data_IF_098288350148
#
_entry.id   IF_098288350148
#
_cell.length_a   1.000
_cell.length_b   1.000
_cell.length_c   1.000
_cell.angle_alpha   90.00
_cell.angle_beta   90.00
_cell.angle_gamma   90.00
#
_symmetry.space_group_name_H-M   'P 1'
#
loop_
_entity.id
_entity.type
_entity.pdbx_description
1 polymer ?
#
# COMPACT_ATOMS: atom_id res chain seq x y z
N UNK A 1 59.25 23.75 4.53
CA UNK A 1 57.39 24.23 4.53
C UNK A 1 57.29 23.71 3.26
N UNK A 2 55.69 23.03 3.59
CA UNK A 2 55.22 22.76 2.41
C UNK A 2 53.93 23.70 2.06
N UNK A 3 53.93 23.71 0.21
CA UNK A 3 52.43 24.49 0.04
C UNK A 3 52.21 24.17 -0.96
N UNK A 4 50.78 23.75 -1.05
CA UNK A 4 49.99 23.84 -1.66
C UNK A 4 49.82 23.15 -3.28
N UNK A 5 49.79 21.85 -3.88
CA UNK A 5 49.22 21.72 -4.84
C UNK A 5 47.39 22.40 -4.61
N UNK A 6 47.23 22.56 -6.07
CA UNK A 6 45.46 22.68 -6.06
C UNK A 6 44.27 22.33 -7.07
N UNK A 7 42.92 22.00 -7.03
CA UNK A 7 42.49 20.86 -7.99
C UNK A 7 41.38 21.74 -8.57
N UNK A 8 42.12 21.56 -10.33
CA UNK A 8 40.90 22.35 -10.96
C UNK A 8 41.34 21.64 -12.54
N UNK A 9 40.89 21.22 -13.32
CA UNK A 9 39.08 21.38 -13.83
C UNK A 9 38.92 19.93 -14.91
N UNK A 10 37.88 19.11 -14.27
CA UNK A 10 36.51 19.10 -14.79
C UNK A 10 36.41 18.89 -16.31
N UNK A 11 35.57 17.46 -16.67
CA UNK A 11 34.52 17.44 -18.38
C UNK A 11 34.79 16.57 -18.97
N UNK A 12 33.67 15.81 -18.85
CA UNK A 12 33.26 14.63 -20.39
C UNK A 12 33.77 13.20 -20.24
N UNK A 13 32.68 12.78 -20.67
CA UNK A 13 31.31 12.41 -20.74
C UNK A 13 30.53 11.07 -20.17
N UNK A 14 29.10 11.54 -19.53
CA UNK A 14 28.18 10.79 -19.28
C UNK A 14 27.05 10.64 -20.40
N UNK A 15 27.33 9.31 -21.37
CA UNK A 15 26.19 9.09 -22.27
C UNK A 15 25.02 8.67 -21.79
N UNK A 16 24.10 9.71 -21.37
CA UNK A 16 22.92 9.19 -20.86
C UNK A 16 22.46 8.91 -22.26
N UNK A 17 21.66 7.24 -22.32
CA UNK A 17 20.51 6.95 -23.53
C UNK A 17 19.44 6.95 -22.81
N UNK A 18 18.55 7.85 -23.14
CA UNK A 18 16.91 7.96 -22.75
C UNK A 18 16.40 7.35 -23.79
N UNK A 19 15.75 6.19 -23.08
CA UNK A 19 14.42 4.96 -23.17
C UNK A 19 13.60 5.57 -23.41
N UNK A 20 12.93 6.14 -24.42
CA UNK A 20 11.27 5.67 -24.47
C UNK A 20 10.22 5.24 -23.99
N UNK A 21 9.67 5.47 -22.84
CA UNK A 21 8.88 4.70 -22.25
C UNK A 21 7.53 5.76 -22.25
N UNK A 22 6.59 4.68 -22.13
CA UNK A 22 5.31 5.33 -22.30
C UNK A 22 4.16 4.60 -21.70
N UNK A 23 3.15 5.80 -21.36
CA UNK A 23 1.68 4.57 -20.93
C UNK A 23 1.08 4.36 -22.11
N UNK A 24 0.22 3.22 -22.23
CA UNK A 24 -0.31 2.83 -23.30
C UNK A 24 -1.86 3.95 -23.47
N UNK A 25 -1.65 4.94 -24.81
CA UNK A 25 -2.61 5.91 -24.83
C UNK A 25 -3.99 4.71 -25.24
N UNK A 26 -4.89 5.17 -24.64
CA UNK A 26 -6.08 4.57 -25.51
C UNK A 26 -6.34 5.49 -27.10
N UNK A 27 -6.14 4.71 -27.91
CA UNK A 27 -6.46 5.06 -29.62
C UNK A 27 -7.47 3.89 -30.55
N UNK A 28 -8.94 4.08 -30.70
CA UNK A 28 -9.40 3.08 -31.36
C UNK A 28 -8.97 4.48 -32.52
N UNK A 29 -8.40 3.71 -33.69
CA UNK A 29 -8.73 4.29 -35.33
C UNK A 29 -7.33 5.57 -35.47
N UNK A 30 -6.69 5.70 -36.14
CA UNK A 30 -6.05 6.23 -37.23
C UNK A 30 -6.62 7.68 -37.63
N UNK A 31 -5.29 8.43 -37.69
CA UNK A 31 -4.75 8.79 -38.82
C UNK A 31 -3.75 9.40 -38.57
N UNK A 32 -2.41 9.92 -39.14
CA UNK A 32 -1.20 10.45 -39.13
C UNK A 32 -0.99 11.72 -39.29
N UNK A 33 -0.04 11.59 -38.07
CA UNK A 33 -0.09 13.12 -37.86
C UNK A 33 1.95 13.51 -37.56
N UNK A 34 2.52 13.76 -38.65
CA UNK A 34 3.74 13.75 -38.79
C UNK A 34 4.66 14.63 -37.73
N UNK A 35 5.75 14.22 -36.79
CA UNK A 35 6.94 15.02 -36.31
C UNK A 35 8.74 14.31 -36.94
N UNK A 36 8.49 15.31 -37.57
CA UNK A 36 10.34 14.88 -37.96
C UNK A 36 11.27 15.13 -36.96
N UNK A 37 12.76 14.20 -36.65
CA UNK A 37 13.80 14.42 -35.87
C UNK A 37 14.88 13.72 -35.61
N UNK A 38 15.43 13.95 -36.71
CA UNK A 38 16.17 13.34 -37.48
C UNK A 38 17.57 13.00 -36.19
N UNK A 39 18.12 11.88 -36.53
CA UNK A 39 19.80 11.26 -36.64
C UNK A 39 20.17 10.49 -37.87
N UNK A 40 20.26 11.12 -39.06
CA UNK A 40 20.88 9.73 -39.58
C UNK A 40 22.38 8.95 -39.77
N UNK A 41 22.68 8.35 -40.56
CA UNK A 41 23.73 7.61 -40.59
C UNK A 41 23.69 6.61 -42.03
N UNK A 42 24.98 6.94 -42.95
CA UNK A 42 24.04 6.49 -44.03
C UNK A 42 24.37 4.83 -44.45
N UNK A 43 23.20 3.93 -45.16
CA UNK A 43 24.01 2.70 -45.79
C UNK A 43 23.86 2.87 -47.24
N UNK A 44 24.74 2.62 -48.08
CA UNK A 44 24.93 2.21 -49.25
C UNK A 44 24.44 0.91 -50.16
N UNK A 45 22.91 1.12 -50.65
CA UNK A 45 22.66 -0.72 -51.15
C UNK A 45 23.73 -0.88 -52.63
N UNK A 46 24.06 -2.07 -51.70
CA UNK A 46 25.13 -3.08 -52.68
C UNK A 46 24.13 -3.97 -52.97
N UNK A 47 23.01 -4.66 -54.31
CA UNK A 47 21.87 -5.44 -54.73
C UNK A 47 22.34 -6.87 -54.46
N UNK A 48 22.45 -7.57 -53.53
CA UNK A 48 23.16 -8.86 -53.55
C UNK A 48 22.05 -9.79 -52.89
N UNK A 49 21.06 -10.40 -53.81
CA UNK A 49 19.90 -11.21 -54.33
C UNK A 49 20.42 -12.64 -53.64
N UNK A 50 20.11 -13.02 -52.15
CA UNK A 50 19.97 -13.33 -50.85
C UNK A 50 19.11 -14.27 -50.53
N UNK A 51 18.94 -15.57 -50.50
CA UNK A 51 18.06 -16.50 -50.34
C UNK A 51 17.53 -16.41 -49.20
N UNK A 52 16.43 -15.84 -48.74
CA UNK A 52 15.63 -16.00 -47.08
C UNK A 52 15.90 -17.25 -46.12
N UNK A 53 17.09 -17.30 -45.78
CA UNK A 53 17.42 -17.87 -44.80
C UNK A 53 16.35 -17.59 -43.25
N UNK A 54 15.46 -18.71 -42.86
CA UNK A 54 14.97 -18.33 -42.34
C UNK A 54 15.93 -17.52 -40.54
N UNK A 55 15.10 -17.16 -39.80
CA UNK A 55 15.65 -16.46 -38.75
C UNK A 55 16.64 -17.46 -37.49
N UNK A 56 17.10 -17.54 -37.08
CA UNK A 56 17.65 -18.54 -36.29
C UNK A 56 17.69 -17.76 -35.31
N UNK A 57 16.14 -19.02 -34.74
CA UNK A 57 15.93 -18.63 -33.13
C UNK A 57 16.83 -19.24 -31.67
N UNK A 58 16.33 -18.75 -30.51
CA UNK A 58 17.06 -19.19 -29.62
C UNK A 58 16.08 -19.17 -28.42
N UNK A 59 16.22 -19.63 -27.41
CA UNK A 59 15.72 -19.55 -25.88
C UNK A 59 16.47 -18.38 -25.30
N UNK A 60 15.78 -17.31 -24.66
CA UNK A 60 16.35 -16.25 -23.54
C UNK A 60 15.79 -16.92 -22.41
N UNK A 61 16.92 -17.32 -21.11
CA UNK A 61 15.90 -17.13 -19.61
C UNK A 61 16.43 -15.68 -19.14
N UNK A 62 15.26 -15.33 -19.00
CA UNK A 62 15.18 -13.96 -18.52
C UNK A 62 15.31 -14.85 -16.81
N UNK A 63 16.50 -14.59 -16.18
CA UNK A 63 16.61 -14.94 -14.75
C UNK A 63 16.29 -14.46 -13.68
N UNK A 64 16.45 -12.75 -14.17
CA UNK A 64 16.06 -11.75 -13.28
C UNK A 64 15.55 -10.61 -13.73
N UNK A 65 14.48 -9.88 -13.83
CA UNK A 65 14.35 -8.91 -13.78
C UNK A 65 13.46 -7.75 -13.35
N UNK A 66 14.16 -6.74 -12.26
CA UNK A 66 13.73 -5.96 -11.19
C UNK A 66 13.53 -4.35 -11.84
N UNK A 67 12.57 -4.02 -11.37
CA UNK A 67 12.40 -1.81 -11.82
C UNK A 67 12.12 -1.22 -10.03
N UNK A 68 12.40 -0.27 -10.23
CA UNK A 68 12.14 0.76 -9.10
C UNK A 68 11.43 1.72 -10.40
N UNK A 69 10.28 2.45 -9.51
CA UNK A 69 9.66 3.49 -10.27
C UNK A 69 10.53 4.64 -9.73
N UNK A 70 9.96 5.72 -10.34
CA UNK A 70 10.68 7.03 -9.88
C UNK A 70 9.52 8.20 -10.42
N UNK A 71 9.84 9.21 -9.91
CA UNK A 71 9.67 10.75 -10.81
C UNK A 71 10.62 11.32 -11.16
N UNK A 72 12.04 11.27 -9.96
CA UNK A 72 13.11 11.57 -10.67
C UNK A 72 13.43 12.86 -10.05
N UNK A 73 12.44 13.38 -9.22
CA UNK A 73 13.23 14.09 -8.12
C UNK A 73 14.53 13.71 -7.60
N UNK A 74 14.97 14.70 -6.74
CA UNK A 74 16.95 14.39 -5.86
C UNK A 74 16.25 14.02 -4.81
N UNK A 75 15.22 14.48 -4.32
CA UNK A 75 14.50 13.71 -2.65
C UNK A 75 13.80 12.12 -3.05
N UNK A 76 13.70 12.03 -4.09
CA UNK A 76 12.71 10.76 -4.41
C UNK A 76 13.06 9.08 -4.15
N UNK A 77 12.35 8.86 -3.42
CA UNK A 77 12.69 7.50 -3.06
C UNK A 77 11.91 6.12 -3.84
N UNK A 78 12.57 5.48 -5.11
CA UNK A 78 12.18 4.65 -5.89
C UNK A 78 11.63 3.17 -5.19
N UNK A 79 10.45 2.88 -5.97
CA UNK A 79 9.44 1.89 -5.05
C UNK A 79 9.12 0.76 -6.50
N UNK A 80 9.20 -0.50 -5.84
CA UNK A 80 9.24 -1.37 -6.94
C UNK A 80 7.85 -2.19 -7.08
N UNK A 81 7.68 -2.86 -7.74
CA UNK A 81 6.37 -3.26 -8.68
C UNK A 81 6.07 -4.30 -8.05
N UNK A 82 5.52 -5.06 -6.53
CA UNK A 82 5.55 -6.48 -6.17
C UNK A 82 4.11 -6.90 -6.20
N UNK A 83 4.05 -7.96 -6.41
CA UNK A 83 2.83 -8.85 -6.63
C UNK A 83 1.48 -7.88 -7.88
N UNK A 84 2.64 -7.86 -8.87
CA UNK A 84 1.58 -7.07 -9.59
C UNK A 84 1.90 -7.66 -11.36
N UNK A 85 0.69 -7.89 -11.91
CA UNK A 85 0.60 -8.86 -12.92
C UNK A 85 1.60 -8.04 -13.83
N UNK A 86 2.31 -9.08 -14.83
CA UNK A 86 3.23 -8.30 -16.03
C UNK A 86 2.48 -9.94 -17.35
N UNK A 87 2.67 -8.82 -18.33
CA UNK A 87 3.29 -9.74 -19.62
C UNK A 87 4.18 -9.00 -20.28
N UNK A 88 4.40 -10.46 -21.44
CA UNK A 88 5.65 -10.30 -22.10
C UNK A 88 5.44 -10.75 -23.24
N UNK A 89 5.71 -9.31 -24.34
CA UNK A 89 5.88 -9.16 -25.55
C UNK A 89 7.32 -9.57 -26.92
N UNK A 90 7.19 -10.20 -27.28
CA UNK A 90 8.49 -9.99 -28.65
C UNK A 90 8.22 -8.90 -29.26
N UNK A 91 8.80 -7.70 -29.42
CA UNK A 91 8.13 -7.18 -30.66
C UNK A 91 9.58 -7.00 -31.67
N UNK A 92 9.26 -7.19 -32.43
CA UNK A 92 10.06 -7.48 -34.12
C UNK A 92 9.50 -5.98 -35.15
N UNK A 93 9.87 -6.09 -36.61
CA UNK A 93 9.43 -5.06 -37.12
C UNK A 93 8.49 -5.24 -38.04
N UNK A 94 8.15 -6.72 -37.81
CA UNK A 94 6.23 -7.19 -38.42
C UNK A 94 5.72 -6.97 -37.59
N UNK A 95 6.13 -7.58 -36.15
CA UNK A 95 5.02 -7.71 -35.71
C UNK A 95 4.93 -7.59 -33.77
N UNK A 96 4.15 -7.32 -32.87
CA UNK A 96 4.31 -8.27 -31.34
C UNK A 96 3.74 -9.17 -31.62
N UNK A 97 4.28 -9.93 -30.71
CA UNK A 97 3.67 -12.07 -29.94
C UNK A 97 3.96 -11.85 -28.63
N UNK A 98 2.97 -12.23 -28.55
CA UNK A 98 2.87 -12.74 -26.79
C UNK A 98 3.80 -14.23 -26.54
N UNK A 99 4.94 -13.98 -25.49
CA UNK A 99 5.41 -14.94 -25.04
C UNK A 99 5.28 -15.51 -23.87
N UNK A 100 4.77 -14.57 -22.86
CA UNK A 100 4.58 -15.02 -21.32
C UNK A 100 3.71 -13.87 -20.14
N UNK A 101 2.87 -14.66 -19.55
CA UNK A 101 2.21 -13.74 -18.57
C UNK A 101 2.83 -14.37 -16.95
N UNK A 102 2.57 -13.45 -15.93
CA UNK A 102 2.53 -13.39 -14.67
C UNK A 102 2.66 -12.80 -13.54
N UNK A 103 2.97 -12.62 -12.36
CA UNK A 103 2.94 -11.75 -11.13
C UNK A 103 4.26 -11.96 -10.54
N UNK A 104 4.72 -10.25 -10.75
CA UNK A 104 6.43 -10.44 -9.90
C UNK A 104 5.91 -10.84 -8.32
N UNK A 105 7.09 -11.07 -7.72
CA UNK A 105 7.49 -11.87 -6.39
C UNK A 105 7.13 -10.23 -5.41
N UNK A 106 6.76 -10.76 -4.33
CA UNK A 106 6.80 -9.70 -3.26
C UNK A 106 8.10 -8.44 -2.88
N UNK A 107 9.22 -8.68 -3.85
CA UNK A 107 10.13 -7.83 -3.73
C UNK A 107 10.07 -7.42 -5.22
N UNK A 108 8.99 -7.21 -6.20
CA UNK A 108 8.95 -6.77 -7.49
C UNK A 108 9.68 -7.22 -8.85
N UNK A 109 10.45 -8.43 -8.62
CA UNK A 109 10.96 -8.69 -9.08
C UNK A 109 10.03 -9.96 -10.43
N UNK A 110 10.58 -9.95 -11.88
CA UNK A 110 10.71 -11.03 -12.57
C UNK A 110 11.84 -12.34 -12.67
N UNK A 111 11.64 -13.36 -12.05
CA UNK A 111 12.89 -14.54 -12.10
C UNK A 111 12.21 -15.88 -12.79
N UNK A 112 13.41 -16.19 -12.90
CA UNK A 112 13.61 -17.33 -13.96
C UNK A 112 12.82 -18.14 -14.98
N UNK A 113 12.15 -16.76 -15.96
CA UNK A 113 11.29 -17.23 -17.14
C UNK A 113 12.26 -17.30 -18.44
N UNK A 114 11.62 -18.55 -18.58
CA UNK A 114 11.94 -19.34 -20.31
C UNK A 114 11.64 -18.77 -21.26
N UNK A 115 12.11 -17.68 -22.23
CA UNK A 115 11.44 -17.06 -23.35
C UNK A 115 11.70 -18.04 -24.73
N UNK A 116 10.90 -18.76 -25.16
CA UNK A 116 11.35 -19.24 -26.61
C UNK A 116 11.00 -18.28 -27.67
N UNK A 117 12.03 -19.37 -29.24
CA UNK A 117 11.62 -18.36 -30.28
C UNK A 117 12.32 -17.32 -30.62
N UNK A 118 12.95 -16.48 -29.51
CA UNK A 118 13.68 -14.95 -29.84
C UNK A 118 14.36 -15.41 -31.17
N UNK A 119 14.67 -14.17 -32.04
CA UNK A 119 15.13 -14.23 -32.79
C UNK A 119 16.90 -14.03 -32.12
N UNK A 120 17.72 -13.88 -33.09
CA UNK A 120 19.29 -13.42 -32.93
C UNK A 120 19.82 -12.26 -32.38
N UNK A 121 18.93 -11.54 -33.67
CA UNK A 121 19.27 -10.29 -33.88
C UNK A 121 17.52 -9.30 -34.15
N UNK A 122 17.67 -7.94 -33.53
CA UNK A 122 16.60 -6.79 -34.47
C UNK A 122 15.32 -7.39 -33.66
N UNK A 123 15.17 -7.68 -32.06
CA UNK A 123 14.10 -7.67 -31.53
C UNK A 123 14.13 -6.77 -30.10
N UNK A 124 13.20 -6.89 -29.57
CA UNK A 124 12.82 -6.19 -28.16
C UNK A 124 11.99 -7.11 -27.61
N UNK A 125 12.16 -6.94 -26.14
CA UNK A 125 10.89 -7.52 -25.33
C UNK A 125 10.41 -6.20 -24.60
N UNK A 126 8.97 -6.16 -24.76
CA UNK A 126 7.88 -5.20 -24.42
C UNK A 126 7.08 -5.82 -22.78
N UNK A 127 7.49 -5.47 -22.35
CA UNK A 127 7.32 -5.96 -20.40
C UNK A 127 6.45 -5.14 -19.88
N UNK A 128 5.07 -5.37 -20.51
CA UNK A 128 3.58 -4.57 -19.87
C UNK A 128 3.36 -4.84 -18.34
N UNK A 129 3.64 -4.03 -17.10
CA UNK A 129 3.09 -4.07 -15.90
C UNK A 129 1.55 -3.43 -15.54
N UNK A 130 0.86 -4.61 -15.11
CA UNK A 130 -0.93 -4.02 -14.76
C UNK A 130 -1.04 -3.95 -13.05
N UNK A 131 -0.89 -2.74 -12.66
CA UNK A 131 -0.70 -2.36 -10.94
C UNK A 131 -1.47 -3.28 -10.30
N UNK A 132 -1.36 -3.93 -9.59
CA UNK A 132 -2.30 -5.36 -8.54
C UNK A 132 -2.20 -6.42 -9.16
N UNK A 133 -3.46 -7.07 -9.08
CA UNK A 133 -3.41 -8.38 -9.37
C UNK A 133 -5.18 -8.79 -9.08
N UNK A 134 -5.88 -9.80 -9.38
CA UNK A 134 -7.38 -10.37 -9.05
C UNK A 134 -7.44 -11.13 -7.78
N UNK A 135 -6.39 -10.53 -6.87
CA UNK A 135 -6.33 -11.48 -5.14
C UNK A 135 -6.75 -10.33 -4.50
N UNK A 136 -5.93 -8.84 -5.03
CA UNK A 136 -5.63 -7.72 -3.77
C UNK A 136 -6.84 -6.83 -4.39
N UNK A 137 -6.95 -7.01 -5.79
CA UNK A 137 -7.26 -5.75 -6.41
C UNK A 137 -6.41 -4.90 -7.12
N UNK A 138 -6.55 -4.03 -8.02
CA UNK A 138 -5.96 -3.20 -8.70
C UNK A 138 -5.60 -1.72 -8.56
N UNK A 139 -4.64 -0.81 -8.61
CA UNK A 139 -5.03 0.24 -8.84
C UNK A 139 -4.62 1.21 -10.46
N UNK A 140 -5.71 2.11 -9.94
CA UNK A 140 -6.81 2.21 -11.30
C UNK A 140 -7.07 3.75 -11.75
N UNK A 141 -7.57 4.22 -12.50
CA UNK A 141 -8.07 5.61 -13.00
C UNK A 141 -9.39 5.82 -13.00
N UNK A 142 -10.31 6.72 -13.30
CA UNK A 142 -11.48 6.79 -12.71
C UNK A 142 -12.53 5.83 -13.53
N UNK A 143 -11.76 6.30 -15.03
CA UNK A 143 -12.84 5.40 -16.11
C UNK A 143 -12.58 3.64 -15.66
N UNK A 144 -12.10 3.29 -14.57
CA UNK A 144 -12.18 1.46 -14.04
C UNK A 144 -11.21 0.79 -15.04
N UNK A 145 -10.02 1.71 -15.58
CA UNK A 145 -8.98 0.84 -16.51
C UNK A 145 -7.76 0.94 -15.17
N UNK A 146 -7.30 -0.20 -14.91
CA UNK A 146 -6.09 0.05 -14.22
C UNK A 146 -5.11 0.20 -14.66
N UNK A 147 -4.12 1.10 -14.23
CA UNK A 147 -2.44 1.50 -14.32
C UNK A 147 -2.24 0.55 -15.13
N UNK A 148 -1.16 0.86 -16.32
CA UNK A 148 -0.54 0.37 -16.59
C UNK A 148 0.67 0.46 -17.36
N UNK A 149 2.39 0.03 -17.24
CA UNK A 149 3.65 0.70 -17.34
C UNK A 149 4.02 -0.13 -18.06
N UNK A 150 4.85 0.39 -19.47
CA UNK A 150 5.65 -0.35 -20.53
C UNK A 150 6.85 -0.45 -20.39
N UNK A 151 7.31 -1.24 -20.38
CA UNK A 151 9.31 -1.24 -20.46
C UNK A 151 9.39 -1.93 -21.55
N UNK A 152 10.49 -1.28 -22.55
CA UNK A 152 11.00 -1.95 -23.62
C UNK A 152 12.92 -2.02 -23.66
N UNK A 153 13.08 -3.24 -23.24
CA UNK A 153 13.96 -3.91 -22.92
C UNK A 153 14.72 -4.50 -24.42
N UNK A 154 15.87 -3.96 -25.27
CA UNK A 154 16.40 -4.11 -26.28
C UNK A 154 16.87 -5.59 -25.94
N UNK A 155 16.87 -6.44 -27.34
CA UNK A 155 17.43 -7.55 -27.15
C UNK A 155 18.99 -7.43 -27.63
N UNK A 156 20.30 -7.64 -26.99
CA UNK A 156 21.15 -8.42 -27.79
C UNK A 156 21.78 -9.94 -27.72
N UNK A 157 22.53 -10.45 -28.51
CA UNK A 157 22.73 -11.66 -28.64
C UNK A 157 22.76 -12.73 -27.41
N UNK A 158 22.52 -12.33 -26.29
CA UNK A 158 22.84 -13.39 -24.67
C UNK A 158 21.44 -14.08 -24.68
N UNK A 159 21.59 -15.15 -24.03
CA UNK A 159 21.17 -15.69 -23.83
C UNK A 159 20.77 -16.05 -22.61
N UNK A 160 21.16 -14.99 -21.74
CA UNK A 160 20.25 -14.82 -20.44
C UNK A 160 20.31 -13.11 -20.18
N UNK A 161 19.17 -12.77 -19.67
CA UNK A 161 19.02 -11.34 -19.16
C UNK A 161 18.93 -11.60 -17.17
N UNK A 162 19.87 -10.60 -16.50
CA UNK A 162 20.00 -10.64 -15.61
C UNK A 162 20.21 -8.65 -15.90
N UNK A 163 19.20 -8.12 -15.18
CA UNK A 163 18.48 -6.68 -15.75
C UNK A 163 17.76 -6.05 -14.00
N UNK A 164 18.55 -4.92 -13.68
CA UNK A 164 18.15 -3.76 -12.80
C UNK A 164 18.33 -2.63 -12.92
N UNK A 165 17.10 -2.13 -12.79
CA UNK A 165 17.43 -0.52 -13.53
C UNK A 165 16.05 0.21 -11.63
N UNK A 166 16.96 1.16 -11.07
CA UNK A 166 16.43 1.72 -9.58
C UNK A 166 15.67 3.25 -10.05
N UNK A 167 16.00 3.75 -11.41
CA UNK A 167 15.74 5.14 -11.60
C UNK A 167 14.66 4.76 -13.20
N UNK A 168 13.29 4.11 -13.20
CA UNK A 168 13.07 3.95 -13.89
C UNK A 168 11.52 5.17 -13.83
N UNK A 169 11.63 6.28 -15.10
CA UNK A 169 10.37 7.04 -15.20
C UNK A 169 9.82 6.57 -16.17
N UNK A 170 8.60 5.79 -15.62
CA UNK A 170 6.75 6.04 -16.67
C UNK A 170 6.39 7.74 -16.75
N UNK A 171 6.29 7.97 -18.24
CA UNK A 171 5.76 9.10 -18.40
C UNK A 171 5.51 9.73 -19.65
N UNK A 172 5.53 10.77 -20.23
CA UNK A 172 5.55 11.41 -21.36
C UNK A 172 6.83 12.67 -21.39
N UNK A 173 7.81 12.77 -22.27
CA UNK A 173 8.38 13.76 -21.76
C UNK A 173 8.43 15.03 -22.46
N UNK A 174 7.44 15.35 -23.02
CA UNK A 174 6.81 16.31 -23.27
C UNK A 174 5.46 17.30 -22.17
N UNK A 175 5.23 15.87 -20.82
CA UNK A 175 4.69 16.49 -19.60
C UNK A 175 5.05 15.87 -18.43
N UNK A 176 5.62 16.36 -18.00
CA UNK A 176 6.96 16.22 -16.98
C UNK A 176 5.98 15.92 -15.37
N UNK A 177 4.74 16.05 -15.57
CA UNK A 177 3.85 15.48 -14.20
C UNK A 177 2.89 14.04 -14.49
N UNK A 178 3.61 13.84 -15.63
CA UNK A 178 2.85 12.54 -15.93
C UNK A 178 4.13 11.13 -15.44
N UNK A 179 5.39 11.58 -15.25
CA UNK A 179 6.05 10.92 -14.36
C UNK A 179 6.13 11.12 -12.54
N UNK A 180 5.61 12.02 -12.56
CA UNK A 180 5.05 12.59 -10.99
C UNK A 180 3.72 11.59 -10.73
N UNK A 181 2.58 11.44 -11.68
CA UNK A 181 1.34 10.80 -11.19
C UNK A 181 1.43 9.50 -11.79
N UNK A 182 2.29 8.99 -12.41
CA UNK A 182 2.36 7.78 -12.61
C UNK A 182 3.01 7.12 -11.29
N UNK A 183 4.57 7.64 -10.75
CA UNK A 183 5.25 7.34 -9.22
C UNK A 183 4.01 7.26 -8.18
N UNK A 184 3.11 8.18 -8.31
CA UNK A 184 2.25 8.22 -7.28
C UNK A 184 1.67 7.27 -7.49
N UNK A 185 0.81 6.60 -8.23
CA UNK A 185 0.30 5.27 -9.23
C UNK A 185 1.02 4.28 -8.56
N UNK A 186 2.32 4.07 -8.95
CA UNK A 186 3.48 2.82 -8.00
C UNK A 186 3.38 2.65 -6.94
N UNK A 187 3.61 3.94 -6.39
CA UNK A 187 3.44 4.04 -4.74
C UNK A 187 2.41 3.35 -4.34
N UNK A 188 1.04 3.98 -4.35
CA UNK A 188 -0.41 3.20 -3.62
C UNK A 188 0.04 1.75 -4.21
N UNK A 189 0.51 1.26 -5.45
CA UNK A 189 0.67 -0.01 -5.42
C UNK A 189 1.67 -0.61 -4.63
N UNK A 190 2.54 -0.31 -4.40
CA UNK A 190 3.53 -0.61 -3.46
C UNK A 190 2.64 -0.95 -1.95
N UNK A 191 2.49 -0.12 -1.42
CA UNK A 191 1.87 0.15 -0.31
C UNK A 191 0.48 -0.55 0.10
N UNK A 192 -0.35 -0.73 -0.90
CA UNK A 192 -1.24 -1.16 -1.07
C UNK A 192 -1.16 -2.93 -0.76
N UNK A 193 0.10 -3.15 -1.61
CA UNK A 193 0.48 -4.26 -1.20
C UNK A 193 1.13 -4.87 -0.03
N UNK A 194 2.10 -3.70 0.57
CA UNK A 194 2.13 -3.68 1.87
C UNK A 194 1.31 -4.00 3.11
N UNK A 195 -0.04 -3.56 2.79
CA UNK A 195 -0.76 -2.65 4.09
C UNK A 195 -1.67 -5.00 3.93
N UNK A 196 -1.57 -5.28 2.90
CA UNK A 196 -2.44 -6.67 2.58
C UNK A 196 -1.39 -7.60 3.21
N UNK A 197 -0.18 -7.49 3.02
CA UNK A 197 0.89 -8.41 3.93
C UNK A 197 0.70 -8.69 5.14
N UNK A 198 1.00 -7.05 5.61
CA UNK A 198 1.14 -7.03 7.20
C UNK A 198 0.12 -7.45 7.65
N UNK A 199 -1.03 -7.45 7.35
CA UNK A 199 -2.67 -8.13 7.76
C UNK A 199 -2.42 -9.13 7.94
N UNK A 200 -2.29 -9.34 6.35
CA UNK A 200 -1.94 -11.10 6.28
C UNK A 200 -1.28 -12.22 7.04
N UNK A 201 0.03 -11.65 7.21
CA UNK A 201 1.09 -12.25 8.30
C UNK A 201 0.79 -12.08 9.63
N UNK A 202 0.19 -11.01 10.09
CA UNK A 202 -0.39 -10.51 11.49
C UNK A 202 -1.12 -11.66 11.77
N UNK A 203 -2.41 -11.51 11.26
CA UNK A 203 -3.87 -12.61 11.26
C UNK A 203 -2.79 -14.30 11.20
N UNK A 204 -1.60 -14.51 10.35
CA UNK A 204 -1.54 -15.67 9.94
C UNK A 204 -0.69 -16.20 11.37
N UNK A 205 -0.15 -15.08 11.97
CA UNK A 205 0.82 -15.55 13.04
C UNK A 205 -0.35 -15.64 14.14
N UNK A 206 -1.13 -14.60 14.81
CA UNK A 206 -2.04 -15.31 15.81
C UNK A 206 -3.03 -16.35 15.38
N UNK A 207 -3.13 -17.23 14.12
CA UNK A 207 -3.74 -18.09 14.01
C UNK A 207 -3.06 -19.54 14.24
N UNK A 208 -1.34 -19.23 14.29
CA UNK A 208 -0.48 -20.38 14.89
C UNK A 208 -0.61 -20.60 16.51
N UNK A 209 -1.11 -19.86 17.09
CA UNK A 209 -1.50 -19.83 18.86
C UNK A 209 -3.58 -19.87 19.01
N UNK A 210 -3.90 -19.33 18.00
CA UNK A 210 -5.56 -20.01 18.03
C UNK A 210 -5.88 -20.65 16.81
N UNK A 211 -5.31 -21.84 16.38
CA UNK A 211 -5.67 -22.55 15.46
C UNK A 211 -7.57 -22.62 14.94
N UNK A 212 -8.07 -22.75 16.23
CA UNK A 212 -10.11 -22.76 15.88
C UNK A 212 -10.52 -21.39 15.42
N UNK A 213 -9.75 -20.18 15.15
CA UNK A 213 -10.27 -18.90 14.94
C UNK A 213 -10.43 -19.17 13.56
N UNK A 214 -11.64 -18.65 12.50
CA UNK A 214 -12.44 -18.56 11.29
C UNK A 214 -11.27 -18.30 10.39
N UNK A 215 -11.45 -19.19 9.55
CA UNK A 215 -10.45 -18.48 7.83
C UNK A 215 -11.12 -17.29 7.99
N UNK A 216 -10.76 -16.14 8.28
CA UNK A 216 -10.63 -14.51 7.76
C UNK A 216 -10.14 -14.34 6.28
N UNK A 217 -11.17 -14.36 5.84
CA UNK A 217 -11.06 -14.40 4.32
C UNK A 217 -11.23 -12.54 3.60
N UNK A 218 -9.67 -12.44 3.37
CA UNK A 218 -9.66 -10.90 2.78
C UNK A 218 -10.03 -11.01 1.21
N UNK A 219 -10.48 -9.98 0.75
CA UNK A 219 -11.20 -10.17 -0.52
C UNK A 219 -10.90 -8.98 -1.58
N UNK A 220 -10.66 -8.72 -2.66
CA UNK A 220 -10.12 -7.69 -3.54
C UNK A 220 -11.19 -6.21 -3.42
N UNK A 221 -10.09 -5.55 -3.00
CA UNK A 221 -10.44 -3.83 -4.07
C UNK A 221 -9.92 -3.03 -4.51
N UNK A 222 -9.96 -2.19 -5.56
CA UNK A 222 -9.35 -1.52 -6.53
C UNK A 222 -9.32 -0.07 -5.61
N UNK A 223 -8.21 0.94 -6.13
CA UNK A 223 -8.07 1.88 -5.60
C UNK A 223 -8.04 2.84 -7.05
N UNK A 224 -8.79 3.64 -6.74
CA UNK A 224 -8.89 4.73 -7.93
C UNK A 224 -7.75 5.88 -7.73
N UNK A 225 -7.26 6.57 -8.81
CA UNK A 225 -6.30 7.98 -8.76
C UNK A 225 -6.23 8.29 -9.99
N UNK A 226 -5.95 9.45 -10.12
CA UNK A 226 -5.77 10.01 -11.10
C UNK A 226 -5.67 11.32 -10.95
N UNK A 227 -4.75 12.20 -12.10
CA UNK A 227 -4.68 13.76 -12.10
C UNK A 227 -5.76 14.46 -11.76
N UNK A 228 -6.19 15.70 -10.97
CA UNK A 228 -7.36 16.13 -11.10
C UNK A 228 -8.71 15.74 -10.70
N UNK A 229 -8.32 14.60 -9.97
CA UNK A 229 -9.85 13.53 -9.41
C UNK A 229 -9.86 13.92 -7.95
N UNK A 230 -11.31 14.39 -7.85
CA UNK A 230 -11.32 14.34 -5.61
C UNK A 230 -9.93 14.99 -5.36
N UNK A 231 -9.79 16.25 -5.92
CA UNK A 231 -8.75 17.78 -5.44
C UNK A 231 -9.46 18.10 -4.73
N UNK A 232 -8.25 17.84 -3.45
CA UNK A 232 -8.06 18.13 -2.56
C UNK A 232 -9.50 18.02 -1.33
N UNK A 233 -9.69 16.65 -1.40
CA UNK A 233 -10.49 16.26 -1.12
C UNK A 233 -9.80 15.02 -0.13
N UNK A 234 -10.88 14.43 0.97
CA UNK A 234 -10.12 13.02 1.62
C UNK A 234 -10.09 12.06 0.79
N UNK A 235 -9.08 11.00 0.98
CA UNK A 235 -9.71 9.53 0.59
C UNK A 235 -11.09 8.91 1.30
N UNK A 236 -11.28 8.15 0.84
CA UNK A 236 -12.58 7.56 0.98
C UNK A 236 -13.06 6.52 0.75
N UNK A 237 -13.02 4.46 1.76
CA UNK A 237 -13.99 4.17 0.70
C UNK A 237 -15.31 4.33 0.79
N UNK A 238 -15.97 4.07 -0.55
CA UNK A 238 -17.05 3.98 -1.19
C UNK A 238 -18.18 2.76 -1.27
N UNK A 239 -18.68 2.31 -0.20
CA UNK A 239 -19.62 0.95 0.02
C UNK A 239 -20.83 0.73 -1.62
N UNK A 240 -20.41 1.91 -2.23
CA UNK A 240 -21.42 1.95 -3.12
C UNK A 240 -20.63 2.24 -4.65
N UNK A 241 -18.73 2.29 -4.57
CA UNK A 241 -18.43 2.89 -5.38
C UNK A 241 -18.38 4.63 -5.50
N UNK A 242 -17.11 5.27 -5.72
CA UNK A 242 -17.36 6.73 -5.46
C UNK A 242 -18.31 7.17 -6.49
N UNK A 243 -18.57 6.09 -7.78
CA UNK A 243 -19.44 6.83 -9.19
C UNK A 243 -20.88 6.54 -8.69
N UNK A 244 -21.67 5.47 -7.87
CA UNK A 244 -22.73 4.91 -7.28
C UNK A 244 -22.75 3.57 -8.09
N UNK A 245 -21.45 2.81 -9.00
CA UNK A 245 -21.97 1.45 -9.56
C UNK A 245 -22.15 0.17 -8.71
N UNK A 246 -22.47 0.47 -7.58
CA UNK A 246 -22.49 -0.37 -6.81
C UNK A 246 -21.26 -1.40 -6.47
N UNK A 247 -20.53 -0.92 -6.98
CA UNK A 247 -19.01 -1.91 -7.14
C UNK A 247 -18.40 -0.90 -5.83
N UNK A 248 -18.22 -1.71 -4.67
CA UNK A 248 -17.00 -0.85 -3.52
C UNK A 248 -15.43 -0.72 -3.93
N UNK A 249 -15.57 0.69 -3.80
CA UNK A 249 -14.05 1.04 -4.20
C UNK A 249 -13.57 1.90 -3.31
N UNK A 250 -12.27 2.10 -3.48
CA UNK A 250 -11.43 3.13 -2.48
C UNK A 250 -11.37 4.44 -3.42
N UNK A 251 -11.08 5.74 -2.66
CA UNK A 251 -10.56 7.14 -3.27
C UNK A 251 -9.26 7.32 -2.88
N UNK A 252 -8.45 7.45 -3.45
CA UNK A 252 -7.34 8.38 -3.30
C UNK A 252 -7.28 9.48 -4.14
N UNK A 253 -7.72 10.96 -2.99
CA UNK A 253 -7.59 12.06 -3.90
C UNK A 253 -6.13 12.73 -4.09
N UNK A 254 -6.49 13.73 -5.13
CA UNK A 254 -5.40 14.57 -5.95
C UNK A 254 -5.05 15.67 -4.63
N UNK A 255 -3.81 16.21 -4.74
CA UNK A 255 -3.47 17.36 -4.15
C UNK A 255 -3.09 18.51 -5.06
N UNK A 256 -3.35 20.00 -4.86
CA UNK A 256 -2.94 20.59 -5.43
C UNK A 256 -1.68 20.93 -5.35
N UNK A 257 -1.06 20.77 -3.86
CA UNK A 257 0.23 21.54 -3.41
C UNK A 257 1.20 19.63 -3.47
N UNK A 258 0.48 18.72 -4.45
CA UNK A 258 1.36 17.91 -4.52
C UNK A 258 1.54 17.09 -3.37
N UNK A 259 1.08 17.27 -2.30
CA UNK A 259 1.64 16.40 -1.06
C UNK A 259 1.46 15.21 -0.88
N UNK A 260 2.55 14.21 -1.03
CA UNK A 260 2.29 12.80 -1.30
C UNK A 260 2.96 12.47 -0.12
N UNK A 261 3.30 12.51 1.25
CA UNK A 261 3.83 12.26 2.13
C UNK A 261 4.01 10.83 2.37
N UNK A 262 5.20 9.99 2.90
CA UNK A 262 5.41 8.55 2.79
C UNK A 262 4.29 8.26 4.01
N UNK A 263 4.31 8.45 5.09
CA UNK A 263 3.70 8.15 6.15
C UNK A 263 2.04 8.55 5.94
N UNK A 264 1.56 9.34 5.79
CA UNK A 264 0.26 9.84 5.21
C UNK A 264 0.16 9.25 3.77
N UNK A 265 0.87 8.62 3.26
CA UNK A 265 0.00 7.63 1.91
C UNK A 265 -0.34 6.06 2.56
N UNK A 266 0.95 5.73 3.52
CA UNK A 266 0.80 4.55 3.69
C UNK A 266 -0.46 4.44 4.96
N UNK A 267 -0.39 5.47 6.00
CA UNK A 267 -1.99 5.48 6.99
C UNK A 267 -2.93 5.04 6.41
N UNK A 268 -3.20 6.40 5.40
CA UNK A 268 -4.74 6.28 4.36
C UNK A 268 -4.85 5.14 3.91
N UNK A 269 -4.08 4.40 3.40
CA UNK A 269 -4.19 3.35 2.47
C UNK A 269 -4.68 2.21 3.19
N UNK A 270 -3.95 2.00 4.56
CA UNK A 270 -4.22 1.21 5.37
C UNK A 270 -5.61 0.90 6.14
N UNK A 271 -6.32 2.95 6.64
CA UNK A 271 -7.29 3.24 6.66
C UNK A 271 -8.37 2.76 6.02
N UNK A 272 -8.34 2.83 4.72
CA UNK A 272 -9.54 2.74 4.01
C UNK A 272 -9.33 1.15 3.60
N UNK A 273 -8.32 0.52 3.67
CA UNK A 273 -8.57 -1.14 3.54
C UNK A 273 -9.08 -1.90 4.73
N UNK A 274 -8.64 -0.74 5.63
CA UNK A 274 -9.90 -1.71 7.05
C UNK A 274 -10.83 -1.58 7.39
N UNK A 275 -11.79 0.03 6.62
CA UNK A 275 -13.16 0.34 6.32
C UNK A 275 -13.46 -1.08 5.03
N UNK A 276 -13.10 -0.87 4.33
CA UNK A 276 -13.59 -2.34 3.49
C UNK A 276 -13.16 -3.52 3.77
N UNK A 277 -12.23 -4.13 4.67
CA UNK A 277 -12.51 -5.01 5.46
C UNK A 277 -13.68 -5.49 6.68
N UNK A 278 -14.12 -4.48 7.09
CA UNK A 278 -15.12 -4.42 8.31
C UNK A 278 -16.79 -4.69 7.47
N UNK A 279 -16.31 -3.86 6.38
CA UNK A 279 -17.66 -3.85 5.29
C UNK A 279 -17.41 -5.41 4.70
N UNK A 280 -16.55 -6.02 4.30
CA UNK A 280 -16.52 -6.98 3.27
C UNK A 280 -16.32 -8.48 4.20
N UNK A 281 -16.63 -8.40 5.68
CA UNK A 281 -16.51 -9.36 6.66
C UNK A 281 -18.16 -9.62 7.47
N UNK A 282 -18.37 -8.28 7.52
CA UNK A 282 -20.07 -8.08 8.35
C UNK A 282 -21.13 -7.38 8.39
N UNK A 283 -20.70 -6.53 6.86
CA UNK A 283 -21.62 -5.10 6.66
C UNK A 283 -21.55 -4.35 7.41
N UNK A 284 -20.59 -3.37 7.80
CA UNK A 284 -20.34 -2.44 8.94
C UNK A 284 -21.84 -1.08 8.67
N UNK A 285 -21.82 -0.65 9.21
CA UNK A 285 -22.44 0.34 8.59
C UNK A 285 -21.93 1.43 8.51
N UNK A 286 -22.32 2.82 7.35
CA UNK A 286 -21.92 3.52 7.03
C UNK A 286 -22.18 4.83 7.98
N UNK A 287 -21.51 5.81 8.28
CA UNK A 287 -21.34 6.77 8.90
C UNK A 287 -20.77 7.99 8.58
N UNK A 288 -21.00 9.73 9.32
CA UNK A 288 -19.96 10.37 8.95
C UNK A 288 -20.04 10.83 10.47
N UNK A 289 -18.90 11.56 10.85
CA UNK A 289 -17.80 12.01 11.69
C UNK A 289 -17.06 13.63 11.50
N UNK A 290 -17.35 14.51 12.10
CA UNK A 290 -17.07 15.95 11.91
C UNK A 290 -15.71 15.82 12.30
N UNK A 291 -14.61 15.39 13.13
CA UNK A 291 -13.26 15.66 13.72
C UNK A 291 -13.19 14.00 14.65
N UNK A 292 -11.73 13.93 14.82
CA UNK A 292 -11.40 12.84 15.04
C UNK A 292 -11.74 12.85 16.85
N UNK A 293 -11.53 13.81 17.62
CA UNK A 293 -11.85 14.32 19.25
C UNK A 293 -13.31 15.09 19.10
N UNK A 294 -14.20 14.70 18.40
CA UNK A 294 -15.72 14.57 17.96
C UNK A 294 -16.07 13.21 18.74
N UNK A 295 -17.32 13.95 19.73
CA UNK A 295 -18.32 12.99 20.26
C UNK A 295 -19.28 12.61 19.50
N UNK A 296 -19.45 11.09 19.08
CA UNK A 296 -20.16 10.98 18.04
C UNK A 296 -21.36 10.30 18.84
N UNK A 297 -22.66 10.35 18.35
CA UNK A 297 -23.85 10.29 18.85
C UNK A 297 -24.11 8.94 18.37
N UNK A 298 -23.48 7.99 17.38
CA UNK A 298 -23.95 6.70 17.19
C UNK A 298 -22.29 6.04 17.44
N UNK A 299 -22.40 5.45 18.52
CA UNK A 299 -20.95 4.75 18.49
C UNK A 299 -20.41 3.91 17.83
N UNK A 300 -21.35 3.29 16.97
CA UNK A 300 -20.58 2.44 15.54
C UNK A 300 -19.77 3.41 14.66
N UNK A 301 -19.74 4.86 14.64
CA UNK A 301 -19.27 5.51 14.24
C UNK A 301 -17.90 5.73 14.45
N UNK A 302 -17.49 6.26 15.94
CA UNK A 302 -16.05 6.00 16.45
C UNK A 302 -15.79 4.42 16.81
N UNK A 303 -16.55 3.30 16.50
CA UNK A 303 -15.76 2.00 16.50
C UNK A 303 -15.03 1.50 15.66
N UNK A 304 -15.90 2.57 14.21
CA UNK A 304 -15.30 1.92 12.65
C UNK A 304 -14.43 2.73 12.25
N UNK A 305 -14.55 4.30 12.78
CA UNK A 305 -13.03 4.99 12.41
C UNK A 305 -11.66 5.13 13.46
N UNK A 306 -11.72 4.99 14.82
CA UNK A 306 -10.84 4.64 15.41
C UNK A 306 -10.31 2.69 15.54
N UNK A 307 -10.73 2.07 15.01
CA UNK A 307 -10.19 1.06 14.23
C UNK A 307 -9.16 1.21 12.62
N UNK A 308 -9.99 1.89 12.20
CA UNK A 308 -9.27 2.45 10.98
C UNK A 308 -8.05 3.54 10.97
N UNK A 309 -7.91 4.26 11.86
CA UNK A 309 -6.98 4.85 12.68
C UNK A 309 -6.10 4.34 13.35
N UNK A 310 -6.35 3.31 13.89
CA UNK A 310 -5.38 2.29 14.90
C UNK A 310 -4.68 1.87 13.64
N UNK A 311 -5.21 1.02 12.95
CA UNK A 311 -4.64 0.01 11.45
C UNK A 311 -3.61 0.78 11.28
N UNK A 312 -4.21 2.41 10.45
CA UNK A 312 -3.22 3.49 9.85
C UNK A 312 -2.53 3.39 10.66
N UNK A 313 -2.23 4.24 11.90
CA UNK A 313 -0.86 4.99 12.41
C UNK A 313 0.04 3.03 13.23
N UNK A 314 -0.60 2.09 13.06
CA UNK A 314 0.40 0.43 13.91
C UNK A 314 1.18 0.43 12.14
N UNK A 315 0.22 0.86 11.38
CA UNK A 315 1.08 0.42 9.83
C UNK A 315 2.21 1.20 9.06
N UNK A 316 1.73 2.63 9.38
CA UNK A 316 2.40 4.17 8.87
C UNK A 316 3.37 4.53 9.58
N UNK A 317 3.30 4.48 11.34
CA UNK A 317 3.78 4.73 12.17
C UNK A 317 3.53 4.53 13.67
N UNK A 318 3.93 3.77 13.63
CA UNK A 318 3.80 2.89 15.18
C UNK A 318 4.29 3.83 16.45
N UNK A 319 5.60 4.87 16.29
CA UNK A 319 6.49 5.65 17.39
C UNK A 319 5.13 6.62 17.36
N UNK A 320 4.81 7.34 17.07
CA UNK A 320 3.07 8.67 16.92
C UNK A 320 2.18 8.11 17.98
N UNK A 321 2.06 6.58 17.98
CA UNK A 321 1.01 6.07 19.27
C UNK A 321 2.00 6.15 20.47
N UNK A 322 2.50 5.82 20.17
CA UNK A 322 4.22 6.19 21.95
C UNK A 322 3.78 7.51 21.98
N UNK A 323 4.05 7.97 21.77
CA UNK A 323 3.65 10.02 21.71
C UNK A 323 2.35 10.20 22.31
N UNK A 324 1.69 9.58 21.92
CA UNK A 324 0.18 9.91 22.31
C UNK A 324 -0.61 8.73 23.31
N UNK A 325 0.06 8.13 23.59
CA UNK A 325 -0.21 7.06 24.70
C UNK A 325 -1.32 7.76 25.89
N UNK A 326 -1.26 8.66 26.93
CA UNK A 326 -1.65 9.21 27.37
C UNK A 326 -2.77 10.10 26.99
N UNK A 327 -3.16 10.32 25.84
CA UNK A 327 -3.81 11.72 25.27
C UNK A 327 -5.41 11.27 26.17
N UNK A 328 -5.64 9.59 26.35
CA UNK A 328 -7.35 9.71 26.63
C UNK A 328 -7.61 10.13 27.92
N UNK A 329 -6.39 10.13 28.82
CA UNK A 329 -5.95 10.56 29.95
C UNK A 329 -5.65 12.44 30.32
N UNK A 330 -4.88 13.11 29.13
CA UNK A 330 -4.15 13.98 29.60
C UNK A 330 -5.21 15.54 28.60
N UNK A 331 -5.91 14.97 27.55
CA UNK A 331 -6.67 15.73 26.71
C UNK A 331 -7.75 16.32 26.97
N UNK A 332 -7.40 17.60 28.07
CA UNK A 332 -8.33 18.59 28.87
C UNK A 332 -8.63 20.01 27.65
N UNK A 333 -9.65 20.22 27.36
CA UNK A 333 -10.14 21.32 26.49
C UNK A 333 -11.44 22.42 27.42
N UNK A 334 -10.54 23.41 27.94
CA UNK A 334 -11.28 24.17 28.88
C UNK A 334 -11.79 24.01 30.19
N UNK A 335 -11.23 22.45 30.84
CA UNK A 335 -10.70 22.02 31.96
C UNK A 335 -12.01 20.72 31.74
N UNK A 336 -12.06 20.54 31.00
CA UNK A 336 -13.00 19.19 30.57
C UNK A 336 -12.29 18.40 29.20
N UNK A 337 -11.68 17.28 30.03
CA UNK A 337 -11.37 16.24 29.43
C UNK A 337 -12.18 15.59 28.32
N UNK A 338 -12.01 16.21 26.81
CA UNK A 338 -13.36 15.71 25.82
C UNK A 338 -12.92 14.20 25.30
N UNK A 339 -11.88 13.27 25.47
CA UNK A 339 -11.87 12.30 25.38
C UNK A 339 -12.05 10.78 26.14
N UNK A 340 -12.22 11.47 27.81
CA UNK A 340 -12.05 10.18 28.69
C UNK A 340 -13.42 9.60 28.69
N UNK A 341 -13.72 8.61 28.11
CA UNK A 341 -14.89 8.01 28.42
C UNK A 341 -16.01 8.40 27.37
N UNK A 342 -15.78 9.26 26.15
CA UNK A 342 -16.41 9.52 25.36
C UNK A 342 -16.40 8.92 24.26
N UNK A 343 -17.42 8.63 23.09
CA UNK A 343 -17.65 8.07 21.80
C UNK A 343 -17.10 8.84 21.14
N UNK A 344 -15.75 8.81 21.01
CA UNK A 344 -14.35 9.49 19.91
C UNK A 344 -14.26 8.92 18.73
N UNK A 345 -13.59 9.29 18.24
CA UNK A 345 -12.65 8.24 17.10
C UNK A 345 -11.53 7.70 17.80
N UNK A 346 -10.76 8.74 18.72
CA UNK A 346 -9.37 8.25 19.18
C UNK A 346 -9.70 7.65 20.97
N UNK A 347 -10.92 7.69 21.13
CA UNK A 347 -10.86 7.07 22.65
C UNK A 347 -11.38 5.75 22.31
N UNK A 348 -11.52 5.07 20.99
CA UNK A 348 -11.32 3.79 20.08
C UNK A 348 -10.14 3.65 19.80
N UNK A 349 -9.10 4.14 19.40
CA UNK A 349 -8.13 4.06 18.52
C UNK A 349 -6.61 3.90 19.84
N UNK A 350 -6.55 5.00 21.16
CA UNK A 350 -6.10 4.40 21.97
C UNK A 350 -6.61 2.92 22.81
N UNK A 351 -7.62 2.81 23.22
CA UNK A 351 -8.54 1.22 23.81
C UNK A 351 -7.83 0.06 22.77
N UNK A 352 -7.49 0.71 21.82
CA UNK A 352 -6.90 -0.56 20.84
C UNK A 352 -5.35 -0.90 20.84
N UNK A 353 -4.75 0.58 20.97
CA UNK A 353 -3.05 0.46 21.36
C UNK A 353 -2.99 0.08 23.00
N UNK A 354 -3.18 0.39 24.02
CA UNK A 354 -3.58 -0.33 25.39
C UNK A 354 -3.66 -1.76 25.02
N UNK A 355 -4.28 -2.75 24.32
CA UNK A 355 -4.20 -3.89 23.82
C UNK A 355 -3.41 -4.38 23.49
N UNK A 356 -2.56 -3.41 22.21
CA UNK A 356 -1.76 -3.83 21.14
C UNK A 356 -0.01 -3.74 22.02
N UNK A 357 -0.09 -2.71 22.96
CA UNK A 357 1.26 -2.77 23.05
C UNK A 357 2.34 -3.81 23.82
N UNK A 358 3.27 -3.54 24.95
CA UNK A 358 3.91 -4.41 25.60
C UNK A 358 4.48 -3.82 26.81
N UNK A 359 4.01 -2.79 26.95
CA UNK A 359 4.15 -2.21 28.69
C UNK A 359 4.55 -0.62 28.63
N UNK A 360 2.98 0.31 28.65
CA UNK A 360 3.00 1.56 28.26
C UNK A 360 3.61 2.29 30.15
N UNK A 361 3.21 3.74 30.19
CA UNK A 361 3.19 4.31 30.95
C UNK A 361 2.25 4.13 32.07
N UNK A 362 0.86 3.99 31.91
CA UNK A 362 0.08 3.42 32.34
C UNK A 362 -0.96 1.83 32.99
N UNK A 363 -0.48 0.76 31.75
CA UNK A 363 -1.34 -0.25 32.18
C UNK A 363 0.18 -1.57 32.08
N UNK A 364 -0.52 -2.48 32.54
CA UNK A 364 0.72 -3.64 32.71
C UNK A 364 -0.34 -5.14 32.02
N UNK A 365 -0.50 -4.51 30.75
CA UNK A 365 -1.36 -5.66 30.12
C UNK A 365 -1.59 -5.94 28.67
N UNK A 366 -1.34 -6.80 27.53
CA UNK A 366 -1.27 -6.71 26.71
C UNK A 366 -2.14 -8.37 25.83
N UNK A 367 -2.50 -8.23 24.62
CA UNK A 367 -3.49 -9.74 24.52
C UNK A 367 -2.96 -10.48 24.65
N UNK A 368 -1.62 -10.51 24.00
CA UNK A 368 -0.53 -11.79 24.20
C UNK A 368 -0.19 -12.45 25.18
N UNK A 369 -0.05 -11.41 26.59
CA UNK A 369 0.51 -11.43 27.69
C UNK A 369 0.96 -13.50 28.11
N UNK A 370 -0.29 -13.99 28.29
CA UNK A 370 -0.44 -14.82 28.54
C UNK A 370 -0.14 -16.29 27.36
N UNK A 371 0.06 -16.15 26.09
CA UNK A 371 0.01 -16.71 24.97
C UNK A 371 1.57 -17.36 24.89
N UNK A 372 2.69 -16.25 24.90
CA UNK A 372 4.05 -16.52 24.80
C UNK A 372 4.48 -17.62 25.87
N UNK A 373 5.18 -18.44 24.84
CA UNK A 373 5.47 -19.44 25.65
C UNK A 373 7.29 -19.54 25.18
N UNK A 374 7.69 -18.48 24.04
CA UNK A 374 8.98 -18.39 23.30
C UNK A 374 9.37 -16.50 23.57
N UNK A 375 10.45 -16.35 23.87
CA UNK A 375 11.37 -15.02 23.71
C UNK A 375 11.11 -14.32 22.23
N UNK A 376 10.47 -13.77 21.91
CA UNK A 376 9.70 -12.77 20.69
C UNK A 376 9.86 -11.11 21.44
N UNK A 377 10.19 -10.60 19.78
CA UNK A 377 10.92 -9.24 20.55
C UNK A 377 9.37 -8.65 20.69
N UNK A 378 10.07 -7.35 21.21
CA UNK A 378 8.41 -6.25 21.24
C UNK A 378 8.01 -6.17 20.11
N UNK A 379 8.76 -5.92 19.01
CA UNK A 379 7.90 -6.01 17.60
C UNK A 379 7.09 -7.27 16.93
N UNK A 380 8.02 -7.88 17.28
CA UNK A 380 6.82 -9.78 16.95
C UNK A 380 5.76 -9.74 17.94
N UNK A 381 5.45 -9.25 19.12
CA UNK A 381 4.77 -9.11 20.26
C UNK A 381 3.32 -8.49 19.90
N UNK A 382 4.00 -6.88 19.35
CA UNK A 382 2.92 -5.92 18.56
C UNK A 382 2.42 -6.46 17.24
N UNK A 383 2.91 -7.35 16.50
CA UNK A 383 2.00 -7.93 15.46
C UNK A 383 1.37 -8.98 15.38
N UNK A 384 1.73 -9.57 16.70
CA UNK A 384 0.82 -11.00 17.33
C UNK A 384 -0.48 -10.25 17.80
N UNK A 385 0.06 -9.00 18.28
CA UNK A 385 -1.43 -8.56 19.26
C UNK A 385 -1.84 -7.62 18.18
N UNK A 386 -1.68 -7.35 17.40
CA UNK A 386 -2.64 -6.79 15.87
C UNK A 386 -3.36 -7.68 15.56
N UNK A 387 -2.51 -8.94 15.59
CA UNK A 387 -3.16 -10.16 14.39
C UNK A 387 -4.64 -10.68 15.41
N UNK A 388 -4.39 -10.99 16.66
CA UNK A 388 -4.95 -11.23 17.49
C UNK A 388 -6.31 -10.43 17.26
N UNK A 389 -6.57 -8.88 17.75
CA UNK A 389 -7.50 -7.92 17.77
C UNK A 389 -8.06 -7.68 16.42
N UNK A 390 -7.36 -8.20 14.88
CA UNK A 390 -7.88 -7.80 14.19
C UNK A 390 -8.78 -9.17 13.61
N UNK A 391 -7.56 -9.93 13.97
CA UNK A 391 -8.52 -11.36 13.81
C UNK A 391 -10.04 -11.24 14.37
N UNK A 392 -10.16 -11.23 15.51
CA UNK A 392 -11.21 -10.99 16.27
C UNK A 392 -12.50 -10.00 15.83
N UNK A 393 -11.82 -8.55 15.15
CA UNK A 393 -12.97 -7.82 14.78
C UNK A 393 -13.35 -8.38 13.66
N UNK A 394 -12.98 -9.35 12.79
CA UNK A 394 -13.38 -9.93 11.43
C UNK A 394 -14.05 -11.04 12.17
N UNK A 395 -14.07 -11.46 13.27
CA UNK A 395 -15.08 -12.68 13.77
C UNK A 395 -16.03 -12.46 14.41
N UNK A 396 -16.06 -11.29 15.43
CA UNK A 396 -17.34 -10.84 16.25
C UNK A 396 -18.40 -10.31 15.44
N UNK A 397 -18.51 -9.92 14.28
CA UNK A 397 -19.63 -9.53 13.65
C UNK A 397 -19.75 -7.98 14.74
N UNK A 398 -19.17 -7.64 15.76
CA UNK A 398 -19.38 -6.59 16.54
C UNK A 398 -19.28 -5.13 15.59
N UNK A 399 -20.25 -4.27 16.00
CA UNK A 399 -20.60 -2.86 15.32
C UNK A 399 -20.11 -1.81 16.41
N UNK A 400 -19.76 -2.46 17.68
CA UNK A 400 -19.43 -0.91 18.84
C UNK A 400 -18.29 -1.63 19.50
N UNK A 401 -17.26 -0.87 19.79
CA UNK A 401 -15.95 -0.89 20.45
C UNK A 401 -16.12 -1.91 22.28
N UNK A 402 -17.87 -1.61 22.41
CA UNK A 402 -18.61 -2.09 23.42
C UNK A 402 -18.86 -3.82 23.32
N UNK A 403 -18.99 -3.81 22.54
CA UNK A 403 -19.63 -5.36 21.72
C UNK A 403 -17.85 -5.96 21.62
N UNK A 404 -17.01 -5.70 20.57
CA UNK A 404 -16.34 -5.93 20.55
C UNK A 404 -14.98 -6.20 21.85
N UNK A 405 -15.58 -5.36 22.41
CA UNK A 405 -14.52 -5.44 24.17
C UNK A 405 -15.18 -6.88 24.77
N UNK A 406 -16.43 -7.09 24.62
CA UNK A 406 -17.14 -8.23 25.33
C UNK A 406 -16.77 -9.44 25.00
N UNK A 407 -16.55 -9.64 23.90
CA UNK A 407 -16.24 -10.86 22.49
C UNK A 407 -14.44 -11.29 22.72
N UNK A 408 -13.89 -9.52 23.02
CA UNK A 408 -12.22 -9.93 23.53
C UNK A 408 -12.00 -10.70 25.02
N UNK A 409 -12.98 -10.33 25.93
CA UNK A 409 -13.06 -10.95 27.32
C UNK A 409 -13.16 -12.38 27.65
N UNK A 410 -14.25 -13.18 26.50
CA UNK A 410 -14.93 -13.71 26.61
C UNK A 410 -14.22 -14.88 25.69
N UNK A 411 -13.18 -14.73 24.86
CA UNK A 411 -12.28 -15.33 24.14
C UNK A 411 -11.22 -15.56 24.38
N UNK A 412 -10.14 -14.33 24.94
CA UNK A 412 -8.91 -14.51 25.93
C UNK A 412 -8.86 -14.13 26.98
N UNK A 413 -9.46 -13.43 27.72
CA UNK A 413 -9.17 -13.20 29.55
C UNK A 413 -9.78 -14.07 29.95
N UNK A 414 -9.36 -15.07 30.13
CA UNK A 414 -9.99 -16.36 30.79
C UNK A 414 -9.66 -16.91 32.90
N UNK A 415 -8.80 -15.64 33.04
CA UNK A 415 -8.38 -15.74 34.39
C UNK A 415 -8.95 -14.54 34.89
N UNK A 416 -9.00 -15.07 37.04
CA UNK A 416 -8.77 -13.59 38.07
C UNK A 416 -8.15 -12.66 37.28
N UNK A 417 -6.81 -12.99 37.42
CA UNK A 417 -5.51 -12.08 36.93
C UNK A 417 -5.99 -11.05 35.82
N UNK A 418 -6.03 -11.81 34.41
CA UNK A 418 -6.22 -10.95 33.15
C UNK A 418 -7.90 -10.14 33.70
N UNK A 419 -8.94 -10.97 34.03
CA UNK A 419 -9.99 -9.64 34.15
C UNK A 419 -9.93 -8.68 35.32
N UNK A 420 -8.92 -8.51 35.50
CA UNK A 420 -7.95 -7.39 36.76
C UNK A 420 -7.39 -6.63 36.10
N UNK A 421 -6.06 -6.83 34.99
CA UNK A 421 -5.61 -6.58 34.41
C UNK A 421 -6.46 -5.73 32.85
N UNK A 422 -7.51 -5.97 32.12
CA UNK A 422 -8.50 -5.97 31.54
C UNK A 422 -9.24 -4.80 32.16
N UNK A 423 -9.48 -4.91 33.11
CA UNK A 423 -10.75 -4.05 34.01
C UNK A 423 -9.55 -2.84 34.40
N UNK A 424 -8.07 -2.82 33.94
CA UNK A 424 -7.44 -1.59 34.55
C UNK A 424 -6.98 -0.66 33.05
N UNK A 425 -7.15 -1.07 32.16
CA UNK A 425 -7.29 -0.73 30.91
C UNK A 425 -8.22 -0.11 30.40
N UNK A 426 -9.72 -0.69 30.74
CA UNK A 426 -10.73 -0.33 30.42
C UNK A 426 -11.41 1.08 31.49
N UNK A 427 -10.40 0.94 32.97
CA UNK A 427 -10.47 2.89 33.35
C UNK A 427 -10.00 3.92 33.08
N UNK A 428 -8.64 3.75 32.69
CA UNK A 428 -7.97 4.49 32.18
C UNK A 428 -8.14 5.56 30.59
N UNK A 429 -9.02 4.54 30.39
CA UNK A 429 -9.99 5.10 29.02
C UNK A 429 -11.51 5.39 29.06
N UNK A 430 -11.24 5.36 30.93
CA UNK A 430 -12.61 5.91 31.13
C UNK A 430 -14.08 5.00 30.89
N UNK A 431 -13.48 3.39 30.59
CA UNK A 431 -14.62 3.19 30.40
C UNK A 431 -15.38 2.31 31.47
N UNK A 432 -16.43 1.53 31.53
CA UNK A 432 -17.40 0.69 32.83
C UNK A 432 -16.83 -0.68 32.34
N UNK A 433 -17.19 -1.35 33.17
CA UNK A 433 -16.13 -2.62 33.22
C UNK A 433 -16.96 -3.78 32.12
N UNK A 434 -18.50 -3.37 31.40
CA UNK A 434 -18.92 -3.79 30.58
C UNK A 434 -18.41 -3.32 29.14
N UNK A 435 -17.55 -2.93 29.16
CA UNK A 435 -16.93 -2.13 27.99
C UNK A 435 -17.35 -0.65 27.27
N UNK A 436 -18.61 -0.33 28.15
CA UNK A 436 -19.28 1.19 27.76
C UNK A 436 -18.72 2.28 28.17
N UNK A 437 -18.84 3.35 27.48
CA UNK A 437 -18.36 5.26 27.30
C UNK A 437 -19.09 5.26 28.51
N UNK A 438 -17.99 5.14 29.68
CA UNK A 438 -18.64 6.18 30.62
C UNK A 438 -18.38 7.71 30.98
N UNK A 439 -19.68 8.31 31.48
CA UNK A 439 -20.30 10.06 31.34
C UNK A 439 -18.90 10.09 31.95
N UNK A 440 -18.09 11.21 31.26
CA UNK A 440 -16.94 11.68 32.07
C UNK A 440 -16.67 12.11 33.73
N UNK A 441 -15.46 11.88 34.01
CA UNK A 441 -15.16 12.49 35.03
C UNK A 441 -15.87 13.94 34.86
N UNK A 442 -16.62 14.37 35.96
CA UNK A 442 -17.23 15.56 35.71
C UNK A 442 -16.15 16.20 37.10
N UNK A 443 -15.99 17.71 36.27
CA UNK A 443 -15.32 19.19 36.63
C UNK A 443 -13.74 18.89 37.64
N UNK A 444 -12.97 19.51 37.52
CA UNK A 444 -11.85 19.31 38.40
C UNK A 444 -12.55 20.90 39.03
N UNK A 445 -13.26 20.24 40.28
CA UNK A 445 -13.88 21.53 40.98
C UNK A 445 -12.43 22.83 41.78
N UNK A 446 -12.55 23.85 41.20
CA UNK A 446 -11.46 24.65 42.01
C UNK A 446 -10.71 24.73 43.66
#
# INVERSE_FOLDING_TARGET
>A
MKKKEITILLLLAFLFTFQLMTQANDTDRLDPVDVTGEASANYQEESGNKRKKSPKNRTVQLKQFYLKVTDGAEDSVPVPLPNTRFTIRLVTKEQETFLHEGITNEQGEIQDVALHKIPLQGASLKISYILGNAQRGYVQKYNKKPYSFVFTLRLGNENTIDFTDHQVLFGQAKKEETFFYNFQAARINYYFDQAVQAQADAIKQARKLFPDTANVSIKPININFEQGKYLDRSNAFSRNGHDNSAIPDIVVGDRSDKSFETKNLMHNIMHEWTHWNMYAAFAMPSGKYDSHYGVNSDPKISYKEGWALFAGEVFADPESLVETDTLVQENDDQGVNRLFGQSTNLTVQQVLYDLLDTGSQDEAFHISERYLNEELSEQEIKQLNFGILYTLMMESEATTLQGYLIDLEDKYIVTASDKEKFNEVLKINGLARDGSFSKARAEKAD
#
